data_IF_303470075314
#
_entry.id   IF_303470075314
#
_cell.length_a   1.000
_cell.length_b   1.000
_cell.length_c   1.000
_cell.angle_alpha   90.00
_cell.angle_beta   90.00
_cell.angle_gamma   90.00
#
_symmetry.space_group_name_H-M   'P 1'
#
loop_
_entity.id
_entity.type
_entity.pdbx_description
1 polymer ?
#
# COMPACT_ATOMS: atom_id res chain seq x y z
N UNK A 1 -4.49 -7.24 33.84
CA UNK A 1 -5.45 -7.07 31.90
C UNK A 1 -5.18 -7.77 31.69
N UNK A 2 -6.55 -7.84 31.11
CA UNK A 2 -6.95 -9.17 30.15
C UNK A 2 -6.84 -8.64 29.05
N UNK A 3 -5.84 -8.69 27.70
CA UNK A 3 -5.62 -8.67 26.56
C UNK A 3 -6.89 -8.89 25.92
N UNK A 4 -7.36 -7.97 25.34
CA UNK A 4 -8.89 -7.76 24.21
C UNK A 4 -8.56 -7.88 22.97
N UNK A 5 -9.10 -9.36 22.90
CA UNK A 5 -8.57 -9.90 21.22
C UNK A 5 -10.16 -9.99 20.49
N UNK A 6 -10.37 -8.64 19.97
CA UNK A 6 -11.81 -8.50 19.03
C UNK A 6 -11.28 -9.41 18.19
N UNK A 7 -12.34 -10.58 18.27
CA UNK A 7 -12.33 -10.79 16.43
C UNK A 7 -13.28 -10.28 15.59
N UNK A 8 -12.72 -9.67 14.30
CA UNK A 8 -12.90 -9.61 13.47
C UNK A 8 -13.85 -10.19 12.73
N UNK A 9 -15.06 -10.27 11.94
CA UNK A 9 -15.78 -11.44 11.14
C UNK A 9 -16.01 -10.17 10.25
N UNK A 10 -15.95 -10.39 8.79
CA UNK A 10 -16.32 -9.48 7.63
C UNK A 10 -17.55 -10.25 7.09
N UNK A 11 -18.42 -9.75 7.33
CA UNK A 11 -19.88 -10.48 5.96
C UNK A 11 -19.75 -9.12 4.96
N UNK A 12 -19.57 -9.82 4.10
CA UNK A 12 -19.29 -9.02 2.61
C UNK A 12 -20.87 -8.26 2.20
N UNK A 13 -21.15 -7.37 2.34
CA UNK A 13 -22.34 -6.50 2.19
C UNK A 13 -22.06 -6.33 0.56
N UNK A 14 -23.57 -6.27 0.05
CA UNK A 14 -23.67 -6.50 -1.39
C UNK A 14 -22.71 -5.39 -2.30
N UNK A 15 -21.96 -4.44 -1.88
CA UNK A 15 -21.06 -3.72 -2.78
C UNK A 15 -19.72 -4.21 -2.76
N UNK A 16 -19.37 -4.97 -3.72
CA UNK A 16 -17.78 -5.23 -3.68
C UNK A 16 -16.77 -4.19 -4.09
N UNK A 17 -16.49 -3.71 -3.13
CA UNK A 17 -14.98 -3.13 -3.54
C UNK A 17 -14.07 -4.18 -2.68
N UNK A 18 -13.52 -4.59 -3.72
CA UNK A 18 -11.96 -5.51 -3.39
C UNK A 18 -11.14 -4.05 -2.97
N UNK A 19 -10.94 -4.26 -1.76
CA UNK A 19 -9.70 -4.25 -1.01
C UNK A 19 -8.53 -5.26 -2.03
N UNK A 20 -7.42 -4.33 -2.36
CA UNK A 20 -6.65 -5.27 -3.23
C UNK A 20 -6.00 -6.16 -2.62
N UNK A 21 -5.90 -6.48 -1.81
CA UNK A 21 -4.41 -7.60 -1.25
C UNK A 21 -5.20 -8.39 -0.01
N UNK A 22 -6.74 -8.72 0.35
CA UNK A 22 -7.20 -10.14 1.60
C UNK A 22 -7.00 -10.60 0.68
N UNK A 23 -5.82 -12.06 1.29
CA UNK A 23 -6.02 -13.30 0.57
C UNK A 23 -7.40 -14.16 1.18
N UNK A 24 -7.65 -15.26 0.13
CA UNK A 24 -8.88 -16.36 0.73
C UNK A 24 -8.60 -16.55 1.79
N UNK A 25 -7.25 -16.92 2.42
CA UNK A 25 -7.24 -17.56 3.72
C UNK A 25 -7.53 -16.40 4.88
N UNK A 26 -7.31 -15.33 4.88
CA UNK A 26 -7.86 -13.99 5.74
C UNK A 26 -9.03 -14.02 5.97
N UNK A 27 -10.03 -14.73 5.30
CA UNK A 27 -11.61 -14.66 4.95
C UNK A 27 -11.76 -15.84 5.94
N UNK A 28 -11.81 -16.15 7.30
CA UNK A 28 -12.62 -17.06 7.96
C UNK A 28 -13.59 -17.30 7.48
N UNK A 29 -14.21 -18.29 7.07
CA UNK A 29 -15.29 -18.63 6.47
C UNK A 29 -15.93 -19.80 7.52
N UNK A 30 -17.00 -19.13 8.48
CA UNK A 30 -17.79 -19.69 9.42
C UNK A 30 -17.97 -21.26 9.12
N UNK A 31 -18.19 -21.99 10.14
CA UNK A 31 -18.46 -23.29 9.88
C UNK A 31 -20.33 -23.49 10.34
N UNK A 32 -20.48 -24.37 9.76
CA UNK A 32 -21.69 -25.20 9.14
C UNK A 32 -22.68 -24.79 10.75
N UNK A 33 -24.38 -24.69 10.33
CA UNK A 33 -25.64 -24.70 11.32
C UNK A 33 -26.15 -23.03 11.37
N UNK A 34 -27.00 -22.60 10.59
CA UNK A 34 -27.99 -21.84 11.14
C UNK A 34 -28.58 -21.38 9.96
N UNK A 35 -29.26 -21.81 9.70
CA UNK A 35 -30.23 -20.99 8.37
C UNK A 35 -30.99 -19.92 8.90
N UNK A 36 -30.60 -18.78 8.11
CA UNK A 36 -31.65 -17.64 8.34
C UNK A 36 -31.48 -17.65 6.75
N UNK A 37 -32.83 -17.59 6.41
CA UNK A 37 -33.33 -17.43 4.68
C UNK A 37 -33.39 -15.96 5.01
N UNK A 38 -32.55 -15.21 3.93
CA UNK A 38 -32.62 -14.00 3.16
C UNK A 38 -33.67 -14.37 2.31
N UNK A 39 -34.51 -12.90 1.71
CA UNK A 39 -35.53 -12.90 1.16
C UNK A 39 -34.57 -12.67 0.16
N UNK A 40 -35.61 -12.69 -1.42
CA UNK A 40 -35.39 -13.34 -2.62
C UNK A 40 -34.62 -12.15 -3.35
N UNK A 41 -34.20 -11.92 -3.74
CA UNK A 41 -32.74 -10.61 -4.10
C UNK A 41 -33.67 -10.70 -5.87
N UNK A 42 -34.41 -9.92 -6.07
CA UNK A 42 -34.60 -9.41 -7.32
C UNK A 42 -33.21 -8.44 -7.04
N UNK A 43 -33.20 -7.72 -8.41
CA UNK A 43 -32.34 -6.53 -8.76
C UNK A 43 -32.87 -5.45 -8.35
N UNK A 44 -32.95 -4.94 -7.44
CA UNK A 44 -33.54 -3.84 -6.29
C UNK A 44 -31.65 -2.62 -6.48
N UNK A 45 -31.69 -1.31 -7.65
CA UNK A 45 -30.51 -0.32 -7.18
C UNK A 45 -30.21 -0.88 -5.63
N UNK A 46 -29.56 -1.24 -5.21
CA UNK A 46 -28.67 -1.28 -4.15
C UNK A 46 -27.97 0.00 -3.43
N UNK A 47 -29.07 0.88 -3.09
CA UNK A 47 -28.30 1.68 -1.94
C UNK A 47 -27.62 1.62 -1.34
N UNK A 48 -26.41 2.14 -1.50
CA UNK A 48 -25.19 1.53 -1.27
C UNK A 48 -25.28 2.66 0.34
N UNK A 49 -25.30 1.37 1.29
CA UNK A 49 -25.29 1.88 2.73
C UNK A 49 -24.13 3.02 3.33
N UNK A 50 -23.31 3.16 2.92
CA UNK A 50 -21.90 3.81 3.21
C UNK A 50 -21.06 3.61 3.99
N UNK A 51 -21.45 2.81 4.56
CA UNK A 51 -20.35 1.76 5.71
C UNK A 51 -19.56 0.98 4.57
N UNK A 52 -18.66 1.25 5.17
CA UNK A 52 -17.32 0.02 4.70
C UNK A 52 -17.25 -1.30 5.38
N UNK A 53 -17.78 -1.50 6.44
CA UNK A 53 -17.76 -3.05 6.73
C UNK A 53 -19.02 -2.37 7.83
N UNK A 54 -19.25 -4.41 8.97
CA UNK A 54 -19.86 -4.11 9.56
C UNK A 54 -19.16 -5.42 10.55
N UNK A 55 -19.43 -5.49 12.01
CA UNK A 55 -18.85 -6.32 12.54
C UNK A 55 -20.10 -6.60 13.94
N UNK A 56 -19.50 -8.07 14.52
CA UNK A 56 -20.24 -7.98 15.39
C UNK A 56 -19.22 -7.69 16.89
N UNK A 57 -19.85 -7.11 17.93
CA UNK A 57 -18.63 -7.00 18.86
C UNK A 57 -18.57 -7.63 20.34
N UNK A 58 -18.21 -7.88 21.19
CA UNK A 58 -17.85 -9.14 22.34
C UNK A 58 -19.62 -9.08 23.18
N UNK A 59 -19.74 -7.46 22.82
CA UNK A 59 -21.40 -7.72 23.72
C UNK A 59 -22.50 -7.96 22.66
N UNK A 60 -22.41 -8.68 21.52
CA UNK A 60 -23.41 -9.04 20.39
C UNK A 60 -24.00 -8.26 19.57
N UNK A 61 -23.24 -7.24 19.68
CA UNK A 61 -24.13 -6.02 19.11
C UNK A 61 -23.49 -5.80 17.79
N UNK A 62 -24.41 -5.31 16.63
CA UNK A 62 -24.58 -5.54 15.33
C UNK A 62 -23.92 -4.04 14.91
N UNK A 63 -22.51 -3.88 14.64
CA UNK A 63 -22.01 -2.56 14.31
C UNK A 63 -21.56 -2.51 12.85
N UNK A 64 -22.03 -1.34 12.23
CA UNK A 64 -21.81 -0.69 10.97
C UNK A 64 -20.79 0.41 11.23
N UNK A 65 -19.78 0.40 10.67
CA UNK A 65 -18.35 0.59 10.55
C UNK A 65 -17.92 2.00 9.45
N UNK A 66 -17.95 2.98 8.99
CA UNK A 66 -17.16 3.99 8.22
C UNK A 66 -15.94 4.62 8.50
N UNK A 67 -14.66 4.18 7.74
CA UNK A 67 -13.34 4.36 7.79
C UNK A 67 -13.14 5.64 7.15
N UNK A 68 -12.93 6.56 7.74
CA UNK A 68 -12.10 8.33 7.01
C UNK A 68 -10.85 8.47 7.55
N UNK A 69 -10.32 8.74 6.06
CA UNK A 69 -8.65 9.67 6.55
C UNK A 69 -8.49 10.65 6.02
N UNK A 70 -8.06 11.29 7.50
CA UNK A 70 -7.61 12.73 7.43
C UNK A 70 -7.95 13.56 9.21
N UNK A 71 -8.15 14.50 9.24
CA UNK A 71 -8.05 15.38 10.37
C UNK A 71 -9.68 15.75 11.10
N UNK A 72 -9.64 14.98 11.45
CA UNK A 72 -11.23 15.25 12.53
C UNK A 72 -12.43 15.11 11.98
N UNK A 73 -13.67 14.83 12.74
CA UNK A 73 -15.01 14.17 12.51
C UNK A 73 -15.64 14.80 11.56
N UNK A 74 -15.47 16.00 11.40
CA UNK A 74 -16.30 16.93 10.97
C UNK A 74 -17.84 16.86 10.67
N UNK A 75 -18.81 17.13 9.55
CA UNK A 75 -19.77 17.03 9.01
C UNK A 75 -20.44 15.84 9.12
N UNK A 76 -19.29 14.77 9.02
CA UNK A 76 -19.89 13.25 8.43
C UNK A 76 -20.19 12.45 10.00
N UNK A 77 -20.08 12.82 10.94
CA UNK A 77 -20.71 12.24 12.56
C UNK A 77 -22.15 12.63 12.59
N UNK A 78 -22.64 14.08 11.98
CA UNK A 78 -23.82 14.46 12.06
C UNK A 78 -24.85 13.68 11.24
N UNK A 79 -23.79 13.10 9.93
CA UNK A 79 -24.48 12.22 8.83
C UNK A 79 -24.66 10.85 9.45
N UNK A 80 -23.76 10.43 9.85
CA UNK A 80 -23.61 9.06 10.46
C UNK A 80 -24.22 8.63 11.78
N UNK A 81 -24.73 9.80 12.59
CA UNK A 81 -25.74 9.56 13.06
C UNK A 81 -27.00 9.52 13.17
N UNK A 82 -27.43 9.31 12.00
CA UNK A 82 -28.95 9.48 11.51
C UNK A 82 -28.63 8.38 10.66
N UNK A 83 -27.79 7.47 10.46
CA UNK A 83 -27.43 6.23 9.95
C UNK A 83 -28.60 5.07 9.96
N UNK A 84 -28.22 4.69 11.13
CA UNK A 84 -29.43 3.59 11.61
C UNK A 84 -30.64 3.72 11.90
N UNK A 85 -31.57 5.31 12.19
CA UNK A 85 -32.71 5.43 12.31
C UNK A 85 -33.30 6.02 10.69
N UNK A 86 -32.68 6.08 9.82
CA UNK A 86 -33.37 6.85 8.27
C UNK A 86 -33.59 5.76 7.81
N UNK A 87 -32.95 4.43 7.62
CA UNK A 87 -33.01 3.35 6.42
C UNK A 87 -33.26 1.99 6.82
N UNK A 88 -33.74 1.46 8.04
CA UNK A 88 -34.86 0.50 8.35
C UNK A 88 -32.86 -0.73 8.33
N UNK A 89 -32.39 -0.22 8.94
CA UNK A 89 -30.78 -1.31 8.31
C UNK A 89 -30.55 -2.21 10.25
N UNK A 90 -30.53 -3.64 9.97
CA UNK A 90 -30.23 -3.89 11.20
C UNK A 90 -29.10 -3.82 12.47
N UNK A 91 -28.77 -2.43 12.23
CA UNK A 91 -27.59 -2.10 13.22
C UNK A 91 -27.91 -1.86 14.31
N UNK A 92 -27.43 -2.06 15.63
CA UNK A 92 -27.27 -1.81 16.44
C UNK A 92 -26.81 -0.90 16.97
N UNK A 93 -25.37 -0.62 16.62
CA UNK A 93 -25.16 1.30 16.39
C UNK A 93 -24.00 1.77 14.86
N UNK A 94 -23.10 2.49 14.84
CA UNK A 94 -22.57 2.88 14.45
C UNK A 94 -21.70 3.59 14.66
N UNK A 95 -20.45 3.14 14.14
CA UNK A 95 -18.97 3.96 14.43
C UNK A 95 -18.06 4.27 13.33
N UNK A 96 -17.86 5.71 13.49
CA UNK A 96 -16.79 6.15 12.83
C UNK A 96 -15.56 6.19 13.42
N UNK A 97 -14.60 5.13 12.33
CA UNK A 97 -12.90 5.44 12.42
C UNK A 97 -12.28 6.11 11.62
N UNK A 98 -11.50 7.20 12.48
CA UNK A 98 -10.62 8.12 12.07
C UNK A 98 -9.17 7.43 11.84
N UNK A 99 -8.65 7.47 10.99
CA UNK A 99 -7.56 7.49 10.97
C UNK A 99 -6.42 8.72 10.43
N UNK A 100 -5.81 8.96 11.24
CA UNK A 100 -5.00 10.08 11.41
C UNK A 100 -3.71 10.00 10.96
N UNK A 101 -3.27 10.17 9.58
CA UNK A 101 -1.96 9.99 9.24
C UNK A 101 -0.81 10.64 9.97
N UNK A 102 -0.70 11.51 10.48
CA UNK A 102 0.47 12.68 10.89
C UNK A 102 1.03 11.48 12.10
N UNK A 103 -0.45 11.32 13.05
CA UNK A 103 -0.16 11.01 14.29
C UNK A 103 -0.57 9.27 14.41
N UNK A 104 -0.82 8.60 13.08
CA UNK A 104 -0.40 7.17 13.01
C UNK A 104 -2.08 6.57 14.04
N UNK A 105 -2.70 7.78 14.79
CA UNK A 105 -3.90 7.03 15.56
C UNK A 105 -5.30 6.92 14.82
N UNK A 106 -5.41 5.59 15.49
CA UNK A 106 -6.70 5.42 14.96
C UNK A 106 -8.01 6.02 16.32
N UNK A 107 -9.12 7.15 15.95
CA UNK A 107 -9.80 7.83 16.68
C UNK A 107 -11.19 6.68 16.24
N UNK A 108 -11.57 6.38 17.11
CA UNK A 108 -13.30 5.69 17.10
C UNK A 108 -14.30 6.03 17.71
N UNK A 109 -15.13 7.27 16.88
CA UNK A 109 -16.01 7.60 17.57
C UNK A 109 -17.89 6.53 17.37
N UNK A 110 -18.53 6.26 18.73
CA UNK A 110 -19.72 5.65 18.51
C UNK A 110 -20.92 6.62 19.10
N UNK A 111 -22.20 5.95 18.00
CA UNK A 111 -23.38 7.08 19.07
C UNK A 111 -23.44 6.31 20.33
N UNK A 112 -23.83 6.82 21.16
CA UNK A 112 -23.63 6.63 22.78
C UNK A 112 -24.64 5.17 23.06
N UNK A 113 -23.55 4.48 23.31
CA UNK A 113 -24.10 3.05 24.24
C UNK A 113 -25.46 3.28 24.82
N UNK A 114 -26.59 3.07 24.26
CA UNK A 114 -28.48 2.82 24.60
C UNK A 114 -28.68 4.12 25.34
N UNK A 115 -28.24 5.16 24.48
CA UNK A 115 -29.00 6.43 23.80
C UNK A 115 -29.03 6.94 23.06
N UNK A 116 -30.59 6.77 22.50
CA UNK A 116 -31.49 7.14 21.38
C UNK A 116 -31.04 8.85 20.70
N UNK A 117 -30.61 9.36 22.17
CA UNK A 117 -30.68 10.83 21.60
C UNK A 117 -29.19 10.91 21.87
N UNK A 118 -28.28 10.23 22.15
CA UNK A 118 -26.72 10.52 22.63
C UNK A 118 -25.93 10.94 21.86
N UNK A 119 -25.33 11.89 22.13
CA UNK A 119 -24.19 12.37 21.09
C UNK A 119 -22.74 11.82 20.86
N UNK A 120 -22.58 11.74 19.61
CA UNK A 120 -21.41 11.08 19.48
C UNK A 120 -20.01 11.43 20.20
N UNK A 121 -19.21 10.26 21.02
CA UNK A 121 -18.00 10.68 21.78
C UNK A 121 -17.43 10.08 20.90
N UNK A 122 -15.99 10.45 21.59
CA UNK A 122 -14.95 9.34 20.80
C UNK A 122 -14.99 8.24 22.38
N UNK A 123 -15.06 7.00 21.64
CA UNK A 123 -15.00 6.04 22.29
C UNK A 123 -13.80 5.44 22.56
N UNK A 124 -13.12 5.63 21.74
CA UNK A 124 -11.07 4.85 21.96
C UNK A 124 -10.53 5.98 20.97
N UNK A 125 -9.19 5.59 21.40
CA UNK A 125 -7.75 6.65 20.63
C UNK A 125 -7.06 5.24 20.44
N UNK A 126 -7.01 4.24 19.59
CA UNK A 126 -6.09 3.33 19.90
C UNK A 126 -4.67 3.82 18.77
N UNK A 127 -3.70 3.92 20.15
CA UNK A 127 -2.02 3.98 19.46
C UNK A 127 -1.79 2.89 18.95
N UNK A 128 -1.44 2.93 17.23
CA UNK A 128 -1.11 1.75 16.42
C UNK A 128 0.33 1.05 16.52
N UNK A 129 0.51 1.44 17.70
CA UNK A 129 1.82 0.69 18.04
C UNK A 129 3.08 0.80 17.44
N UNK A 130 2.88 1.70 16.31
CA UNK A 130 4.46 2.43 16.29
C UNK A 130 5.15 3.45 16.77
N UNK A 131 5.71 2.82 17.88
CA UNK A 131 6.66 3.76 18.67
C UNK A 131 7.33 4.67 18.06
N UNK A 132 7.18 6.19 17.78
CA UNK A 132 7.83 6.38 17.28
C UNK A 132 9.45 7.09 17.43
N UNK A 133 9.83 6.36 18.84
CA UNK A 133 10.92 6.97 19.79
C UNK A 133 12.32 6.14 19.92
N UNK A 134 11.76 4.80 18.70
CA UNK A 134 13.19 4.32 18.76
C UNK A 134 14.29 4.65 17.92
N UNK A 135 13.88 5.77 16.56
CA UNK A 135 14.87 6.58 15.98
C UNK A 135 15.96 7.33 16.33
N UNK A 136 15.60 7.92 17.67
CA UNK A 136 16.79 9.47 17.79
C UNK A 136 17.68 9.17 18.74
N UNK A 137 19.16 9.01 18.08
CA UNK A 137 19.97 9.77 18.77
C UNK A 137 21.07 9.51 17.80
N UNK A 138 21.53 10.68 16.55
CA UNK A 138 22.63 11.58 16.07
C UNK A 138 22.11 12.38 15.12
N UNK A 139 21.51 13.92 15.95
CA UNK A 139 21.41 14.79 14.22
C UNK A 139 20.54 14.33 13.62
N UNK A 140 19.66 13.69 13.54
CA UNK A 140 18.80 12.89 12.35
C UNK A 140 17.51 14.05 12.47
N UNK A 141 17.76 14.87 10.76
CA UNK A 141 16.71 15.56 10.18
C UNK A 141 15.57 14.00 10.97
N UNK A 142 14.29 14.87 11.20
CA UNK A 142 13.41 13.72 11.46
C UNK A 142 12.48 13.43 10.22
N UNK A 143 12.72 12.03 10.00
CA UNK A 143 11.80 11.49 8.86
C UNK A 143 10.28 11.73 9.00
N UNK A 144 9.62 12.45 7.96
CA UNK A 144 8.13 12.69 8.16
C UNK A 144 8.04 12.20 6.44
N UNK A 145 6.33 12.05 6.50
CA UNK A 145 6.08 11.69 5.51
C UNK A 145 6.45 12.48 4.13
N UNK A 146 6.29 13.72 4.47
CA UNK A 146 6.97 14.65 2.79
C UNK A 146 8.03 14.59 2.64
N UNK A 147 9.46 13.81 3.64
CA UNK A 147 10.02 13.46 3.37
C UNK A 147 10.26 12.40 2.77
N UNK A 148 9.39 11.66 2.69
CA UNK A 148 9.31 9.99 1.77
C UNK A 148 8.80 10.43 1.13
N UNK A 149 8.07 10.89 0.51
CA UNK A 149 6.84 11.23 -0.77
C UNK A 149 8.22 12.25 -2.02
N UNK A 150 8.59 12.90 -1.24
CA UNK A 150 9.90 13.48 -1.69
C UNK A 150 11.01 12.58 -2.75
N UNK A 151 11.54 11.69 -1.56
CA UNK A 151 12.30 10.52 -1.71
C UNK A 151 11.78 9.73 -3.27
N UNK A 152 10.55 9.54 -3.08
CA UNK A 152 9.54 8.07 -3.69
C UNK A 152 9.91 9.05 -5.32
N UNK A 153 9.20 10.29 -5.52
CA UNK A 153 9.21 11.06 -6.61
C UNK A 153 10.36 11.04 -7.16
N UNK A 154 11.23 11.16 -6.29
CA UNK A 154 13.40 11.33 -7.09
C UNK A 154 13.89 9.79 -7.61
N UNK A 155 12.71 8.84 -7.09
CA UNK A 155 13.35 7.69 -7.12
C UNK A 155 12.92 7.58 -8.38
N UNK A 156 11.18 7.48 -8.87
CA UNK A 156 10.40 7.43 -9.67
C UNK A 156 11.25 8.04 -11.35
N UNK A 157 11.40 9.25 -11.19
CA UNK A 157 12.26 10.55 -12.25
C UNK A 157 13.59 9.29 -12.30
N UNK A 158 14.63 8.96 -11.82
CA UNK A 158 15.71 8.40 -11.49
C UNK A 158 15.66 6.90 -12.59
N UNK A 159 14.65 6.30 -11.88
CA UNK A 159 14.60 4.93 -12.86
C UNK A 159 13.76 5.22 -14.24
N UNK A 160 13.52 6.20 -14.29
CA UNK A 160 12.95 6.80 -15.55
C UNK A 160 14.31 7.18 -16.24
N UNK A 161 14.90 8.39 -15.98
CA UNK A 161 16.23 8.72 -16.85
C UNK A 161 16.84 7.31 -16.97
N UNK A 162 17.24 6.71 -15.86
CA UNK A 162 18.26 5.35 -16.45
C UNK A 162 17.47 4.44 -17.51
N UNK A 163 16.30 4.37 -17.15
CA UNK A 163 15.50 3.43 -18.73
C UNK A 163 15.85 4.09 -20.08
N UNK A 164 15.68 5.52 -19.97
CA UNK A 164 16.16 6.22 -21.09
C UNK A 164 17.14 6.48 -21.66
N UNK A 165 17.98 6.28 -20.92
CA UNK A 165 19.44 6.03 -21.13
C UNK A 165 20.17 4.97 -21.81
N UNK A 166 19.27 4.07 -21.42
CA UNK A 166 19.85 2.36 -21.19
C UNK A 166 18.86 1.94 -22.97
N UNK A 167 18.10 2.75 -23.21
CA UNK A 167 17.07 2.49 -24.35
C UNK A 167 17.98 3.15 -25.53
N UNK A 168 18.45 4.26 -25.33
CA UNK A 168 19.82 4.65 -26.11
C UNK A 168 20.88 4.09 -26.47
N UNK A 169 21.16 3.31 -25.39
CA UNK A 169 22.09 2.73 -25.80
C UNK A 169 22.19 1.05 -26.15
N UNK A 170 20.98 0.66 -26.21
CA UNK A 170 20.40 -0.98 -26.77
C UNK A 170 19.64 -1.10 -28.40
N UNK A 171 18.86 0.43 -28.56
CA UNK A 171 18.42 0.46 -29.97
C UNK A 171 19.56 0.09 -31.18
N UNK A 172 20.56 1.22 -30.64
CA UNK A 172 21.59 1.36 -32.13
C UNK A 172 22.13 -0.09 -32.41
N UNK A 173 22.55 -1.00 -31.13
CA UNK A 173 22.56 -2.57 -31.24
C UNK A 173 21.80 -3.38 -31.89
N UNK A 174 20.18 -2.94 -32.21
CA UNK A 174 19.63 -3.68 -33.26
C UNK A 174 18.74 -4.41 -31.79
N UNK A 175 18.68 -4.19 -30.56
CA UNK A 175 17.64 -4.16 -29.86
C UNK A 175 16.22 -3.64 -29.81
N UNK A 176 15.36 -4.08 -29.54
CA UNK A 176 13.95 -3.42 -28.94
C UNK A 176 13.37 -3.22 -28.00
N UNK A 177 12.44 -1.94 -27.37
CA UNK A 177 12.58 -1.98 -25.91
C UNK A 177 11.04 -1.84 -26.07
N UNK A 178 10.49 -2.55 -24.95
CA UNK A 178 8.93 -2.78 -24.08
C UNK A 178 8.90 -1.56 -23.24
N UNK A 179 8.03 -0.46 -22.88
CA UNK A 179 7.82 -0.07 -21.48
C UNK A 179 6.66 -0.30 -21.08
N UNK A 180 5.71 -1.08 -21.75
CA UNK A 180 4.19 -0.91 -21.26
C UNK A 180 3.92 -1.72 -20.07
N UNK A 181 4.80 -2.47 -19.67
CA UNK A 181 4.81 -2.98 -18.28
C UNK A 181 5.31 -2.08 -17.02
N UNK A 182 4.36 -2.44 -15.63
CA UNK A 182 4.87 -1.98 -14.54
C UNK A 182 5.04 -3.01 -13.47
N UNK A 183 5.83 -2.19 -12.86
CA UNK A 183 5.65 -3.00 -11.26
C UNK A 183 5.00 -2.21 -9.69
N UNK A 184 5.04 -2.50 -9.10
CA UNK A 184 4.08 -2.02 -8.25
C UNK A 184 5.32 -1.42 -6.75
N UNK A 185 5.75 -0.45 -6.59
CA UNK A 185 6.20 0.18 -5.37
C UNK A 185 5.60 0.48 -4.18
N UNK A 186 5.91 -0.59 -3.11
CA UNK A 186 4.95 -0.23 -1.73
C UNK A 186 5.95 -0.58 -0.28
N UNK A 187 6.66 -0.02 -0.72
CA UNK A 187 7.98 -0.71 0.67
C UNK A 187 7.54 0.07 2.08
N UNK A 188 7.63 -0.77 3.00
CA UNK A 188 7.86 -0.52 4.81
C UNK A 188 7.49 0.91 4.93
N UNK A 189 8.61 2.05 4.44
CA UNK A 189 8.58 2.83 5.11
C UNK A 189 7.97 4.10 3.98
N UNK A 190 6.88 3.41 2.51
CA UNK A 190 6.06 4.31 2.47
C UNK A 190 4.70 3.74 3.02
N UNK A 191 4.50 2.91 3.88
CA UNK A 191 3.60 2.49 4.34
C UNK A 191 3.52 2.82 5.98
N UNK A 192 4.69 2.92 6.65
CA UNK A 192 4.85 3.53 7.96
C UNK A 192 4.55 4.97 7.69
N UNK A 193 4.70 5.57 6.79
CA UNK A 193 4.46 7.02 6.72
C UNK A 193 3.39 7.22 5.65
N UNK A 194 2.28 6.29 5.65
CA UNK A 194 1.06 6.36 4.88
C UNK A 194 1.46 7.55 3.39
N UNK A 195 2.40 6.93 3.00
CA UNK A 195 2.56 7.05 1.40
C UNK A 195 2.14 6.23 0.63
N UNK A 196 1.33 6.85 -0.14
CA UNK A 196 0.96 5.56 -1.42
C UNK A 196 1.91 4.99 -2.43
N UNK A 197 1.34 3.85 -2.54
CA UNK A 197 1.81 2.88 -3.47
C UNK A 197 2.17 3.62 -4.99
N UNK A 198 3.53 3.32 -5.58
CA UNK A 198 3.63 3.54 -7.26
C UNK A 198 3.69 2.24 -8.13
N UNK A 199 3.81 3.22 -8.57
CA UNK A 199 4.17 2.04 -10.71
C UNK A 199 4.91 2.56 -10.96
N UNK A 200 6.14 1.52 -11.04
CA UNK A 200 7.32 2.18 -12.11
C UNK A 200 7.40 1.34 -13.03
N UNK A 201 8.18 1.70 -14.14
CA UNK A 201 8.29 0.83 -15.76
C UNK A 201 9.09 -0.05 -15.52
N UNK A 202 8.95 -1.19 -16.57
CA UNK A 202 9.60 -2.19 -16.06
C UNK A 202 10.41 -2.30 -18.00
N UNK A 203 11.32 -2.72 -18.68
CA UNK A 203 12.19 -2.66 -19.71
C UNK A 203 11.90 -3.90 -19.82
N UNK A 204 11.73 -4.45 -20.96
CA UNK A 204 11.67 -5.79 -21.68
C UNK A 204 12.84 -5.55 -22.80
N UNK A 205 13.42 -6.24 -22.69
CA UNK A 205 14.49 -5.65 -24.07
C UNK A 205 14.41 -6.95 -25.06
N UNK A 206 14.16 -6.67 -26.50
CA UNK A 206 14.41 -7.70 -26.99
C UNK A 206 15.29 -7.53 -28.26
N UNK A 207 15.61 -8.80 -28.78
CA UNK A 207 16.68 -9.01 -30.14
C UNK A 207 15.57 -9.87 -31.20
N UNK A 208 15.28 -9.28 -31.92
CA UNK A 208 14.09 -10.02 -32.98
C UNK A 208 13.24 -10.57 -32.05
N UNK A 209 12.52 -11.55 -31.74
CA UNK A 209 11.45 -12.37 -31.34
C UNK A 209 11.36 -12.98 -29.73
N UNK A 210 13.46 -12.76 -29.76
CA UNK A 210 14.15 -13.19 -28.49
C UNK A 210 14.41 -12.49 -27.01
N UNK A 211 13.46 -12.29 -26.42
CA UNK A 211 13.37 -12.05 -24.61
C UNK A 211 15.30 -11.77 -24.43
N UNK A 212 15.96 -10.68 -24.27
CA UNK A 212 17.39 -10.28 -23.89
C UNK A 212 17.50 -10.41 -22.41
N UNK A 213 16.41 -9.46 -22.17
CA UNK A 213 16.38 -9.14 -20.84
C UNK A 213 15.11 -8.44 -20.17
N UNK A 214 14.78 -8.29 -19.01
CA UNK A 214 14.05 -7.57 -18.57
C UNK A 214 14.53 -7.15 -17.16
N UNK A 215 14.37 -5.70 -17.14
CA UNK A 215 14.88 -4.94 -16.13
C UNK A 215 13.71 -4.06 -15.33
N UNK A 216 13.68 -4.04 -14.29
CA UNK A 216 12.77 -4.09 -13.14
C UNK A 216 13.23 -2.77 -11.66
N UNK A 217 12.66 -2.34 -11.15
CA UNK A 217 12.96 -1.65 -9.91
C UNK A 217 12.42 -2.54 -8.53
N UNK A 218 13.53 -2.85 -7.97
CA UNK A 218 13.39 -3.56 -6.27
C UNK A 218 13.30 -2.96 -5.82
N UNK A 219 13.63 -1.62 -5.04
CA UNK A 219 13.32 -0.81 -4.04
C UNK A 219 14.72 0.30 -4.40
N UNK A 220 13.74 1.65 -3.53
CA UNK A 220 14.39 2.81 -2.94
C UNK A 220 15.63 2.47 -1.51
N UNK A 221 14.63 1.97 -0.51
CA UNK A 221 15.23 1.52 0.53
C UNK A 221 16.53 0.57 0.62
N UNK A 222 17.46 0.53 0.13
CA UNK A 222 18.59 -0.76 0.30
C UNK A 222 19.47 -0.22 0.82
N UNK A 223 20.06 -1.25 1.84
CA UNK A 223 20.93 -1.27 2.45
C UNK A 223 22.48 -1.02 1.81
N UNK A 224 23.14 0.02 1.82
CA UNK A 224 24.46 0.59 1.28
C UNK A 224 24.21 1.06 -0.08
N UNK A 225 22.92 1.50 -0.62
CA UNK A 225 22.75 1.85 -2.07
C UNK A 225 21.50 3.17 -1.30
N UNK A 226 21.13 3.89 -2.62
CA UNK A 226 19.83 4.74 -2.60
C UNK A 226 19.14 4.14 -4.01
N UNK A 227 19.37 2.84 -4.18
CA UNK A 227 18.24 2.84 -5.22
C UNK A 227 18.67 1.17 -5.08
N UNK A 228 17.87 0.24 -6.13
CA UNK A 228 18.29 -1.23 -6.72
C UNK A 228 16.94 -1.47 -8.14
N UNK A 229 17.97 -1.94 -8.58
CA UNK A 229 17.01 -2.35 -9.73
C UNK A 229 17.75 -3.87 -10.65
N UNK A 230 16.88 -4.78 -10.57
CA UNK A 230 17.25 -6.02 -11.18
C UNK A 230 17.55 -6.24 -12.55
N UNK A 231 18.47 -6.71 -13.60
CA UNK A 231 18.25 -7.15 -14.75
C UNK A 231 18.29 -8.65 -15.01
N UNK A 232 17.34 -9.55 -15.44
CA UNK A 232 17.39 -10.83 -15.52
C UNK A 232 17.28 -11.10 -17.31
N UNK A 233 18.06 -11.95 -17.03
CA UNK A 233 18.32 -12.61 -18.76
C UNK A 233 18.44 -13.86 -18.77
N UNK A 234 17.94 -14.61 -19.77
CA UNK A 234 17.96 -16.09 -19.91
C UNK A 234 18.98 -16.68 -19.35
N UNK A 235 20.32 -15.94 -19.25
CA UNK A 235 21.28 -17.06 -18.89
C UNK A 235 22.03 -16.61 -17.08
N UNK A 236 21.30 -15.55 -16.68
CA UNK A 236 21.26 -15.11 -15.44
C UNK A 236 20.47 -13.84 -14.78
N UNK A 237 21.28 -13.59 -14.19
CA UNK A 237 20.57 -12.06 -13.07
C UNK A 237 21.94 -11.01 -13.10
N UNK A 238 21.71 -9.90 -13.57
CA UNK A 238 22.66 -8.77 -12.80
C UNK A 238 21.48 -7.54 -11.97
N UNK A 239 22.44 -7.48 -11.06
CA UNK A 239 22.33 -6.09 -9.67
C UNK A 239 22.84 -4.92 -10.74
N UNK A 240 21.20 -3.72 -10.45
CA UNK A 240 22.09 -2.77 -10.98
C UNK A 240 21.61 -1.74 -9.40
N UNK A 241 22.59 -1.09 -8.99
CA UNK A 241 22.53 0.13 -7.66
C UNK A 241 22.39 1.31 -7.70
N UNK A 242 21.65 2.27 -6.91
CA UNK A 242 22.34 3.52 -6.82
C UNK A 242 23.88 4.02 -6.44
N UNK A 243 24.99 3.55 -6.27
CA UNK A 243 25.76 3.77 -5.16
C UNK A 243 26.18 5.78 -5.04
N UNK A 244 25.43 6.53 -5.13
CA UNK A 244 25.65 7.49 -4.69
C UNK A 244 25.61 8.10 -3.59
N UNK A 245 26.43 8.52 -2.82
CA UNK A 245 26.53 9.32 -1.35
C UNK A 245 24.67 10.36 -1.45
N UNK A 246 24.64 10.90 -2.11
CA UNK A 246 23.43 11.60 -2.41
C UNK A 246 22.47 11.08 -3.46
N UNK A 247 21.24 11.87 -3.14
CA UNK A 247 19.79 11.41 -3.90
C UNK A 247 20.52 12.20 -5.45
N UNK A 248 20.97 13.39 -4.95
CA UNK A 248 21.02 14.16 -6.62
C UNK A 248 21.80 14.12 -7.82
N UNK A 249 22.50 13.14 -7.60
CA UNK A 249 23.61 12.92 -8.49
C UNK A 249 23.69 11.00 -8.62
N UNK A 250 23.48 10.45 -9.27
CA UNK A 250 22.73 9.19 -8.99
C UNK A 250 23.92 8.20 -9.87
N UNK A 251 24.75 7.40 -9.20
CA UNK A 251 26.08 6.71 -9.74
C UNK A 251 25.79 5.34 -10.14
N UNK A 252 25.21 4.88 -10.69
CA UNK A 252 25.36 3.92 -11.09
C UNK A 252 25.89 2.91 -11.71
N UNK A 253 25.59 1.99 -10.74
CA UNK A 253 26.54 0.82 -10.61
C UNK A 253 26.33 -0.30 -11.29
N UNK A 254 26.86 -1.98 -11.63
CA UNK A 254 26.29 -2.68 -12.02
C UNK A 254 27.38 -4.49 -11.88
N UNK A 255 26.50 -5.12 -11.20
CA UNK A 255 26.69 -6.03 -10.96
C UNK A 255 26.67 -7.67 -11.77
N UNK A 256 27.59 -7.82 -12.60
CA UNK A 256 27.03 -9.04 -13.63
C UNK A 256 26.46 -11.03 -12.78
N UNK A 257 27.30 -10.63 -11.24
CA UNK A 257 27.02 -11.80 -10.37
C UNK A 257 27.34 -12.03 -8.90
N UNK A 258 26.77 -12.79 -8.40
CA UNK A 258 27.04 -12.40 -6.49
C UNK A 258 28.35 -12.45 -6.38
N UNK A 259 28.92 -11.69 -5.65
CA UNK A 259 30.54 -11.65 -5.30
C UNK A 259 31.26 -11.07 -6.54
N UNK A 260 30.67 -10.29 -7.85
CA UNK A 260 31.30 -10.13 -8.51
C UNK A 260 31.71 -7.81 -7.88
N UNK A 261 32.68 -7.84 -8.70
CA UNK A 261 33.20 -6.68 -8.33
C UNK A 261 32.34 -5.62 -9.15
N UNK A 262 31.80 -4.61 -8.10
CA UNK A 262 30.86 -3.47 -9.24
C UNK A 262 31.70 -2.77 -10.33
N UNK A 263 30.98 -2.26 -11.01
CA UNK A 263 31.42 -1.72 -12.18
C UNK A 263 30.82 -0.34 -12.69
N UNK A 264 31.26 0.67 -13.19
CA UNK A 264 30.26 1.77 -13.22
C UNK A 264 29.40 1.39 -14.53
N UNK A 265 28.06 1.87 -14.26
CA UNK A 265 26.98 1.19 -15.65
C UNK A 265 27.82 2.16 -16.62
N UNK A 266 27.66 1.54 -18.15
CA UNK A 266 27.47 1.81 -19.32
C UNK A 266 26.94 1.09 -20.65
N UNK A 267 27.23 1.48 -21.42
CA UNK A 267 26.75 0.87 -22.94
C UNK A 267 27.32 -0.38 -23.07
N UNK A 268 28.81 -0.68 -22.37
CA UNK A 268 29.38 -1.97 -22.93
C UNK A 268 29.04 -2.95 -21.75
N UNK A 269 29.39 -2.50 -20.75
CA UNK A 269 28.67 -3.60 -19.51
C UNK A 269 27.47 -3.79 -19.09
N UNK A 270 26.35 -3.31 -19.23
CA UNK A 270 24.83 -3.23 -20.04
C UNK A 270 24.90 -4.19 -21.30
N UNK A 271 25.83 -4.15 -22.43
CA UNK A 271 25.14 -5.26 -23.38
C UNK A 271 26.06 -6.46 -23.15
N UNK A 272 27.19 -6.18 -22.41
CA UNK A 272 27.86 -7.52 -21.86
C UNK A 272 27.20 -8.08 -21.42
N UNK A 273 25.96 -7.78 -20.03
CA UNK A 273 25.28 -8.61 -19.39
C UNK A 273 23.96 -8.68 -19.87
N UNK A 274 23.41 -8.44 -20.65
CA UNK A 274 22.28 -8.69 -21.13
C UNK A 274 22.20 -9.87 -23.20
N UNK A 275 23.50 -10.16 -23.03
CA UNK A 275 24.10 -10.84 -24.33
C UNK A 275 24.27 -12.50 -23.58
#
# INVERSE_FOLDING_TARGET
>A
MLKDHRKLVFEPGGSRRTLPNLRQSDILSGGDEGHLELPDQREEQTNDPGYDFAYTDPDGQFVAVQVKLGSGPGKTLEKWARFPSDRGYPFDRTELWLLDRGSLTLQIWSAGRNEPDAQFGLAEVVETGVNPDISNRRSSQKIDSARVEERVARWVEQVEALFTQIEGWVEPNGYSVDRTQTVSMNEEMMQRFAVAAVRLPMLRIRKGTRVAATIFPVGLWVIGANGRVDVLTPSGGATIINASDTPNDPIWMIYSSPGSKAVRLDQQHLIAAIQ
#
